data_IF_460228771026
#
_entry.id   IF_460228771026
#
_cell.length_a   1.000
_cell.length_b   1.000
_cell.length_c   1.000
_cell.angle_alpha   90.00
_cell.angle_beta   90.00
_cell.angle_gamma   90.00
#
_symmetry.space_group_name_H-M   'P 1'
#
loop_
_entity.id
_entity.type
_entity.pdbx_description
1 polymer ?
#
# COMPACT_ATOMS: atom_id res chain seq x y z
N UNK A 1 21.02 14.61 1.97
CA UNK A 1 20.52 14.84 0.76
C UNK A 1 18.78 14.76 0.93
N UNK A 2 18.78 14.58 0.17
CA UNK A 2 16.55 14.68 0.00
C UNK A 2 16.13 13.10 1.06
N UNK A 3 17.19 12.25 0.67
CA UNK A 3 16.80 10.81 1.83
C UNK A 3 16.78 12.03 3.72
N UNK A 4 17.74 12.64 3.74
CA UNK A 4 17.32 13.13 4.88
C UNK A 4 16.20 14.46 5.51
N UNK A 5 15.60 15.03 4.32
CA UNK A 5 14.44 15.56 5.00
C UNK A 5 13.41 14.35 4.77
N UNK A 6 13.36 13.74 3.75
CA UNK A 6 12.33 13.31 3.93
C UNK A 6 11.99 12.23 5.65
N UNK A 7 13.55 11.93 6.33
CA UNK A 7 13.35 11.07 6.97
C UNK A 7 13.03 11.82 8.36
N UNK A 8 13.33 12.86 8.39
CA UNK A 8 13.36 13.70 9.39
C UNK A 8 11.76 14.60 9.21
N UNK A 9 11.21 14.53 8.96
CA UNK A 9 9.58 14.77 8.72
C UNK A 9 8.27 14.05 9.14
N UNK A 10 8.30 13.98 10.28
CA UNK A 10 7.87 12.76 10.90
C UNK A 10 6.04 12.66 10.80
N UNK A 11 6.01 14.01 10.23
CA UNK A 11 4.33 14.10 10.04
C UNK A 11 4.09 14.08 8.23
N UNK A 12 5.30 13.54 7.41
CA UNK A 12 5.17 14.03 6.27
C UNK A 12 4.41 12.11 5.39
N UNK A 13 3.73 12.24 4.68
CA UNK A 13 3.38 10.90 4.26
C UNK A 13 4.71 9.75 3.69
N UNK A 14 5.36 10.39 2.83
CA UNK A 14 6.49 10.29 2.78
C UNK A 14 7.90 9.20 3.87
N UNK A 15 7.72 10.35 4.93
CA UNK A 15 8.08 9.40 6.04
C UNK A 15 7.42 8.00 6.23
N UNK A 16 6.30 8.02 6.64
CA UNK A 16 5.67 7.00 6.88
C UNK A 16 5.73 6.02 5.66
N UNK A 17 5.69 6.25 4.66
CA UNK A 17 5.74 5.32 3.64
C UNK A 17 7.28 4.54 3.29
N UNK A 18 8.42 5.71 3.64
CA UNK A 18 9.60 4.99 3.86
C UNK A 18 9.57 3.96 4.70
N UNK A 19 9.18 4.61 6.02
CA UNK A 19 8.89 3.09 7.50
C UNK A 19 8.38 2.06 6.79
N UNK A 20 7.22 2.40 6.07
CA UNK A 20 6.28 0.87 5.64
C UNK A 20 7.25 -0.31 4.79
N UNK A 21 8.42 1.03 4.31
CA UNK A 21 9.13 -0.09 2.83
C UNK A 21 10.17 -0.58 3.92
N UNK A 22 10.71 0.32 5.20
CA UNK A 22 11.65 -0.72 5.65
C UNK A 22 11.11 -1.86 6.49
N UNK A 23 10.03 -1.72 7.02
CA UNK A 23 8.87 -3.21 7.81
C UNK A 23 9.17 -3.88 6.91
N UNK A 24 8.86 -3.79 5.51
CA UNK A 24 8.62 -4.88 5.37
C UNK A 24 9.63 -5.43 4.39
N UNK A 25 10.92 -5.21 4.78
CA UNK A 25 12.67 -5.67 4.37
C UNK A 25 12.64 -6.78 5.70
N UNK A 26 11.94 -6.24 6.89
CA UNK A 26 12.39 -6.86 7.85
C UNK A 26 11.08 -7.98 8.50
N UNK A 27 10.47 -7.85 7.34
CA UNK A 27 9.19 -9.12 7.57
C UNK A 27 7.97 -8.91 8.65
N UNK A 28 8.07 -7.18 8.77
CA UNK A 28 7.44 -6.95 10.38
C UNK A 28 6.02 -6.16 9.88
N UNK A 29 5.13 -7.58 9.02
CA UNK A 29 4.07 -7.24 8.33
C UNK A 29 2.83 -6.09 9.34
N UNK A 30 2.98 -6.11 10.76
CA UNK A 30 2.08 -5.40 11.34
C UNK A 30 2.59 -4.05 11.26
N UNK A 31 4.04 -3.38 11.36
CA UNK A 31 4.20 -2.06 11.43
C UNK A 31 3.89 -1.54 10.08
N UNK A 32 4.37 -2.57 9.64
CA UNK A 32 4.41 -1.65 7.67
C UNK A 32 2.67 -1.32 7.37
N UNK A 33 2.10 -2.22 7.91
CA UNK A 33 0.34 -1.74 7.71
C UNK A 33 -0.09 -0.68 8.32
N UNK A 34 0.87 -0.23 9.76
CA UNK A 34 0.51 0.71 10.68
C UNK A 34 0.54 1.80 9.92
N UNK A 35 1.81 1.86 8.88
CA UNK A 35 2.44 3.31 8.25
C UNK A 35 1.74 3.06 7.43
N UNK A 36 1.27 2.26 6.82
CA UNK A 36 0.72 2.18 5.59
C UNK A 36 -1.11 2.73 5.26
N UNK A 37 -1.61 2.62 6.70
CA UNK A 37 -2.85 3.08 7.04
C UNK A 37 -2.38 4.73 7.52
N UNK A 38 -0.98 5.13 7.67
CA UNK A 38 -0.61 6.21 8.11
C UNK A 38 -0.26 7.30 6.99
N UNK A 39 -0.05 6.49 6.02
CA UNK A 39 0.17 7.53 4.84
C UNK A 39 -1.44 7.61 4.32
N UNK A 40 -2.32 6.97 4.14
CA UNK A 40 -3.51 7.18 3.59
C UNK A 40 -4.10 8.20 4.73
N UNK A 41 -3.84 7.98 5.54
CA UNK A 41 -5.02 8.73 6.35
C UNK A 41 -4.37 10.22 6.15
N UNK A 42 -2.85 10.68 5.72
CA UNK A 42 -2.18 11.82 5.28
C UNK A 42 -3.01 12.34 3.84
N UNK A 43 -2.88 11.25 2.67
CA UNK A 43 -3.26 11.34 1.45
C UNK A 43 -3.71 10.63 0.90
N UNK A 44 -5.38 10.45 1.04
CA UNK A 44 -5.99 9.57 0.65
C UNK A 44 -6.43 8.94 -0.49
N UNK A 45 -5.21 9.78 -1.44
CA UNK A 45 -5.12 9.31 -3.11
C UNK A 45 -3.92 9.20 -3.09
N UNK A 46 -3.06 8.55 -2.31
CA UNK A 46 -1.80 8.18 -2.14
C UNK A 46 -1.29 6.37 -3.22
N UNK A 47 -1.26 6.89 -4.32
CA UNK A 47 -1.48 5.17 -5.01
C UNK A 47 -0.05 4.12 -4.77
N UNK A 48 0.75 4.31 -4.04
CA UNK A 48 1.53 3.65 -3.96
C UNK A 48 1.58 3.34 -2.75
N UNK A 49 1.12 3.78 -1.63
CA UNK A 49 0.26 3.04 -0.33
C UNK A 49 -0.75 2.53 -0.49
N UNK A 50 -1.56 2.72 -1.07
CA UNK A 50 -3.04 2.01 -1.36
C UNK A 50 -2.43 0.58 -2.06
N UNK A 51 -1.87 0.55 -3.04
CA UNK A 51 -1.42 -0.60 -3.88
C UNK A 51 -0.35 -1.25 -3.05
N UNK A 52 0.64 -1.27 -2.15
CA UNK A 52 1.32 -2.02 -1.23
C UNK A 52 0.42 -2.27 -0.04
N UNK A 53 -0.93 -1.82 0.28
CA UNK A 53 -1.35 -2.37 1.89
C UNK A 53 -2.19 -3.16 0.73
N UNK A 54 -2.94 -2.95 -0.63
CA UNK A 54 -3.65 -3.70 -1.08
C UNK A 54 -2.67 -5.13 -0.99
N UNK A 55 -1.60 -5.30 -1.34
CA UNK A 55 -0.85 -6.27 -1.71
C UNK A 55 -0.35 -7.08 -0.35
N UNK A 56 -0.48 -6.28 0.61
CA UNK A 56 0.01 -7.19 2.02
C UNK A 56 -1.09 -7.41 2.82
N UNK A 57 -2.63 -7.43 1.98
CA UNK A 57 -3.91 -7.78 2.66
C UNK A 57 -3.89 -8.94 1.91
N UNK A 58 -3.46 -9.37 0.65
CA UNK A 58 -3.42 -10.11 -0.53
C UNK A 58 -2.37 -11.21 0.19
N UNK A 59 -1.78 -11.07 0.66
CA UNK A 59 -0.40 -11.90 1.25
C UNK A 59 -0.82 -12.54 2.64
N UNK A 60 -1.68 -11.66 3.03
CA UNK A 60 -1.98 -11.92 4.56
C UNK A 60 -3.64 -12.68 4.36
N UNK A 61 -3.99 -13.01 3.37
CA UNK A 61 -5.03 -14.12 3.12
C UNK A 61 -6.44 -13.70 3.19
N UNK A 62 -6.29 -11.69 3.35
CA UNK A 62 -7.52 -11.26 3.65
C UNK A 62 -8.14 -10.17 2.31
N UNK A 63 -8.57 -11.30 1.33
CA UNK A 63 -8.95 -11.01 -0.21
C UNK A 63 -9.45 -10.22 0.07
N UNK A 64 -10.92 -10.05 0.72
CA UNK A 64 -11.83 -8.73 0.62
C UNK A 64 -11.05 -7.75 0.79
N UNK A 65 -10.62 -7.30 1.88
CA UNK A 65 -9.51 -6.31 1.62
C UNK A 65 -8.84 -5.62 0.92
N UNK A 66 -8.29 -6.72 0.34
CA UNK A 66 -7.39 -6.42 -0.78
C UNK A 66 -7.92 -5.65 -1.93
N UNK A 67 -9.17 -6.50 -2.16
CA UNK A 67 -10.06 -5.88 -3.65
C UNK A 67 -10.73 -5.07 -3.16
N UNK A 68 -11.27 -4.80 -2.02
CA UNK A 68 -11.52 -2.80 -1.65
C UNK A 68 -10.83 -2.25 -1.94
N UNK A 69 -9.53 -2.23 -0.99
CA UNK A 69 -8.28 -0.77 -1.21
C UNK A 69 -8.43 -0.84 -2.88
N UNK A 70 -7.94 -2.43 -3.99
CA UNK A 70 -7.85 -1.68 -5.26
C UNK A 70 -8.55 -1.65 -6.43
N UNK A 71 -9.55 -1.45 -5.69
CA UNK A 71 -10.60 -1.24 -6.61
C UNK A 71 -10.89 0.62 -6.30
N UNK A 72 -10.58 1.11 -4.89
CA UNK A 72 -10.55 2.27 -4.48
C UNK A 72 -9.16 2.74 -5.45
N UNK A 73 -8.36 2.29 -5.64
CA UNK A 73 -7.20 2.67 -6.53
C UNK A 73 -7.51 2.59 -8.06
N UNK A 74 -7.93 1.81 -8.07
CA UNK A 74 -8.19 1.71 -9.69
C UNK A 74 -9.15 3.17 -9.99
N UNK A 75 -10.13 3.75 -9.18
CA UNK A 75 -11.12 4.39 -9.40
C UNK A 75 -9.92 6.09 -9.66
N UNK A 76 -9.13 5.94 -8.79
CA UNK A 76 -8.60 7.28 -9.30
C UNK A 76 -7.07 7.15 -9.84
N UNK A 77 -7.03 5.94 -10.22
CA UNK A 77 -5.27 5.97 -10.65
C UNK A 77 -4.88 6.76 -11.53
N UNK A 78 -3.78 6.83 -11.63
CA UNK A 78 -2.59 7.77 -13.00
C UNK A 78 -1.37 6.73 -13.22
N UNK A 79 -0.52 6.44 -12.09
CA UNK A 79 0.77 5.62 -12.33
C UNK A 79 0.60 4.26 -12.12
N UNK A 80 -1.07 3.85 -11.12
CA UNK A 80 -0.54 2.51 -10.76
C UNK A 80 -1.83 1.77 -11.49
N UNK A 81 -2.73 2.00 -12.23
CA UNK A 81 -3.68 1.42 -13.31
C UNK A 81 -3.28 0.08 -13.54
N UNK A 82 -2.06 0.11 -14.25
CA UNK A 82 -1.86 -0.92 -14.79
C UNK A 82 -0.99 -1.78 -13.75
N UNK A 83 -0.63 -1.97 -12.56
CA UNK A 83 -0.79 -2.68 -11.59
C UNK A 83 -1.60 -2.97 -10.84
N UNK A 84 -2.78 -2.14 -10.92
CA UNK A 84 -3.95 -2.44 -10.03
C UNK A 84 -4.30 -3.44 -11.35
N UNK A 85 -4.72 -3.49 -11.86
CA UNK A 85 -5.05 -4.16 -12.85
C UNK A 85 -4.45 -6.07 -12.49
N UNK A 86 -3.48 -5.95 -12.58
CA UNK A 86 -2.45 -6.93 -12.34
C UNK A 86 -2.79 -7.69 -10.92
N UNK A 87 -3.02 -6.78 -10.19
CA UNK A 87 -3.27 -7.06 -8.82
C UNK A 87 -4.73 -7.62 -8.94
N UNK A 88 -5.69 -7.49 -9.81
CA UNK A 88 -6.98 -7.42 -9.77
C UNK A 88 -7.63 -8.92 -10.66
N UNK A 89 -6.69 -9.28 -11.25
CA UNK A 89 -6.42 -10.91 -11.94
C UNK A 89 -5.99 -11.95 -10.77
N UNK A 90 -5.14 -11.28 -10.23
CA UNK A 90 -3.94 -12.31 -8.94
C UNK A 90 -5.15 -12.30 -7.81
N UNK A 91 -6.19 -11.62 -7.50
CA UNK A 91 -6.98 -11.50 -6.56
C UNK A 91 -8.19 -12.59 -7.37
N UNK A 92 -8.98 -12.14 -8.18
CA UNK A 92 -9.70 -12.88 -8.69
C UNK A 92 -9.68 -14.41 -8.78
N UNK A 93 -8.06 -14.69 -9.31
CA UNK A 93 -7.71 -16.17 -9.49
C UNK A 93 -7.79 -16.88 -8.09
N UNK A 94 -7.26 -16.18 -7.07
CA UNK A 94 -7.58 -16.68 -5.98
C UNK A 94 -8.92 -16.76 -5.45
N UNK A 95 -9.46 -16.41 -5.77
CA UNK A 95 -11.04 -15.90 -5.37
C UNK A 95 -11.27 -17.13 -5.71
N UNK A 96 -11.21 -17.51 -6.81
CA UNK A 96 -11.58 -18.61 -7.55
C UNK A 96 -11.49 -20.39 -7.06
N UNK A 97 -10.63 -20.18 -6.31
CA UNK A 97 -10.41 -21.57 -5.87
C UNK A 97 -10.75 -21.72 -4.54
#
# INVERSE_FOLDING_TARGET
KFEKNIVYNPKSELSYLYLSKIFKNFDNKKLQEQNLNTVILLNPKTEEAIFNLAKLKLESSDYKKSRELNEKLNSFCKNFCNKSKRLKSEIENLLKK
#
